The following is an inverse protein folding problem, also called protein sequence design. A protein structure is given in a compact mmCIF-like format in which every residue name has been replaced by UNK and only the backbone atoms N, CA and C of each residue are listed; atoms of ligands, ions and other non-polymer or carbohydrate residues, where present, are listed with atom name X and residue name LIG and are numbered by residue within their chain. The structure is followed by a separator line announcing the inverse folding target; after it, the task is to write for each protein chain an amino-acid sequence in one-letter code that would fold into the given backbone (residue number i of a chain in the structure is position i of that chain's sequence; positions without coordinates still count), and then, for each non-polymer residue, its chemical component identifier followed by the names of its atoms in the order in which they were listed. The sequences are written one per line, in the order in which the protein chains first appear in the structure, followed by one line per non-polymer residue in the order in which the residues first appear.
data_IF_008061433826
#
_entry.id   IF_008061433826
#
_cell.length_a   1.000
_cell.length_b   1.000
_cell.length_c   1.000
_cell.angle_alpha   90.00
_cell.angle_beta   90.00
_cell.angle_gamma   90.00
#
_symmetry.space_group_name_H-M   'P 1'
#
loop_
_entity.id
_entity.type
_entity.pdbx_description
1 polymer ?
#
# COMPACT_ATOMS: atom_id res chain seq x y z
N UNK A 1 -2.63 -0.39 -13.03
CA UNK A 1 -1.15 0.14 -12.34
C UNK A 1 -0.30 -0.89 -12.47
N UNK A 2 1.32 -0.09 -12.97
CA UNK A 2 2.10 -1.29 -12.87
C UNK A 2 2.50 -1.65 -11.47
N UNK A 3 3.10 -2.66 -11.03
CA UNK A 3 3.35 -3.31 -10.16
C UNK A 3 4.50 -3.41 -9.82
N UNK A 4 5.30 -1.76 -9.20
CA UNK A 4 6.72 -1.95 -8.97
C UNK A 4 7.21 -0.61 -7.89
N UNK A 5 8.28 -0.78 -7.37
CA UNK A 5 8.52 0.42 -6.23
C UNK A 5 9.85 1.26 -7.23
N UNK A 6 9.89 0.69 -8.13
CA UNK A 6 10.75 2.46 -8.95
C UNK A 6 11.40 2.66 -8.24
N UNK A 7 12.61 1.90 -7.08
CA UNK A 7 13.68 2.17 -6.41
C UNK A 7 13.42 3.22 -5.15
N UNK A 8 12.31 3.56 -5.13
CA UNK A 8 11.38 4.37 -4.17
C UNK A 8 11.37 4.17 -2.67
N UNK A 9 12.81 4.11 -1.71
CA UNK A 9 12.18 4.03 -0.04
C UNK A 9 12.52 2.50 0.21
N UNK A 10 13.61 1.99 -0.83
CA UNK A 10 14.09 0.60 -0.62
C UNK A 10 14.35 0.04 0.44
N UNK A 11 15.02 0.93 1.64
CA UNK A 11 15.21 0.49 3.53
C UNK A 11 13.73 0.71 4.06
N UNK A 12 13.07 1.61 4.08
CA UNK A 12 12.14 1.66 4.21
C UNK A 12 10.78 1.06 4.46
N UNK A 13 11.07 0.41 3.13
CA UNK A 13 10.29 -0.28 2.83
C UNK A 13 10.12 -1.82 2.84
N UNK A 14 11.44 -2.25 3.27
CA UNK A 14 11.67 -3.66 3.16
C UNK A 14 10.88 -4.56 4.05
N UNK A 15 9.86 -4.18 5.08
CA UNK A 15 8.44 -4.54 5.77
C UNK A 15 7.26 -4.03 6.26
N UNK A 16 7.37 -3.34 4.63
CA UNK A 16 5.99 -2.82 4.57
C UNK A 16 5.30 -3.55 3.51
N UNK A 17 3.53 -3.16 4.09
CA UNK A 17 2.74 -3.66 3.44
C UNK A 17 2.23 -2.98 1.61
N UNK A 18 2.37 -3.46 0.70
CA UNK A 18 2.13 -2.54 -0.42
C UNK A 18 0.36 -2.57 -1.17
N UNK A 19 -0.24 -1.34 -1.06
CA UNK A 19 -1.83 -1.21 -1.64
C UNK A 19 -1.67 -0.83 -2.99
N UNK A 20 -2.03 -1.27 -3.94
CA UNK A 20 -2.20 -0.99 -5.22
C UNK A 20 -3.43 -0.99 -5.53
N UNK A 21 -3.74 0.14 -6.34
CA UNK A 21 -5.11 0.92 -6.95
C UNK A 21 -4.69 0.55 -8.37
N UNK A 22 -6.08 0.35 -8.83
CA UNK A 22 -6.46 0.24 -10.47
C UNK A 22 -6.19 2.05 -11.05
N UNK A 23 -6.78 3.09 -9.98
CA UNK A 23 -6.93 3.83 -10.20
C UNK A 23 -5.86 4.56 -10.78
N UNK A 24 -5.81 6.09 -11.95
CA UNK A 24 -4.94 6.85 -12.12
C UNK A 24 -4.77 8.18 -10.95
N UNK A 25 -3.45 8.38 -11.02
CA UNK A 25 -2.80 9.77 -9.28
C UNK A 25 -3.93 10.55 -10.12
N UNK A 26 -4.35 11.32 -11.29
CA UNK A 26 -5.35 12.28 -11.36
C UNK A 26 -6.89 12.28 -11.07
N UNK A 27 -7.22 11.11 -10.72
CA UNK A 27 -8.52 10.72 -10.30
C UNK A 27 -8.33 10.20 -8.85
N UNK A 28 -7.36 10.30 -8.46
CA UNK A 28 -7.13 9.85 -6.72
C UNK A 28 -7.28 10.85 -5.94
N UNK A 29 -8.36 10.29 -5.03
CA UNK A 29 -9.51 11.26 -3.96
C UNK A 29 -8.83 10.98 -2.64
N UNK A 30 -9.54 11.68 -1.91
CA UNK A 30 -9.30 11.57 -0.32
C UNK A 30 -10.44 10.32 0.25
N UNK A 31 -11.67 9.66 -0.55
CA UNK A 31 -12.49 8.90 -0.02
C UNK A 31 -11.45 7.34 -0.39
N UNK A 32 -10.61 7.49 -2.12
CA UNK A 32 -9.69 6.53 -2.31
C UNK A 32 -8.80 6.40 -1.25
N UNK A 33 -7.92 7.07 -0.66
CA UNK A 33 -7.20 7.10 0.39
C UNK A 33 -7.76 6.26 1.94
N UNK A 34 -9.03 6.72 2.17
CA UNK A 34 -9.81 6.18 3.42
C UNK A 34 -10.14 4.62 2.94
N UNK A 35 -10.23 4.42 1.45
CA UNK A 35 -10.20 2.90 1.30
C UNK A 35 -9.31 2.22 1.21
N UNK A 36 -7.87 2.66 0.84
CA UNK A 36 -6.60 2.75 0.88
C UNK A 36 -6.51 1.82 2.39
N UNK A 37 -6.42 3.12 3.09
CA UNK A 37 -6.51 2.55 5.37
C UNK A 37 -7.34 1.37 5.68
N UNK A 38 -9.12 1.57 5.36
CA UNK A 38 -9.34 0.20 5.48
C UNK A 38 -8.99 -0.66 5.22
N UNK A 39 -8.42 -1.21 3.72
CA UNK A 39 -7.93 -2.58 3.37
C UNK A 39 -6.51 -2.43 3.65
N UNK A 40 -6.06 -1.75 4.64
CA UNK A 40 -4.39 -1.92 5.55
C UNK A 40 -4.75 -2.09 6.37
N UNK A 41 -5.92 -1.95 7.17
CA UNK A 41 -6.65 -2.53 8.69
C UNK A 41 -6.89 -3.81 8.98
N UNK A 42 -8.08 -4.13 7.53
CA UNK A 42 -8.71 -5.55 7.33
C UNK A 42 -7.60 -6.73 7.38
N UNK A 43 -6.31 -6.43 6.97
CA UNK A 43 -5.22 -7.50 6.47
C UNK A 43 -4.93 -8.15 7.92
N UNK A 44 -5.28 -9.86 7.79
CA UNK A 44 -4.65 -10.54 8.47
C UNK A 44 -2.81 -10.30 8.98
N UNK A 45 -2.38 -9.19 9.97
CA UNK A 45 -1.03 -9.26 10.60
C UNK A 45 -0.53 -10.19 10.99
N UNK A 46 0.79 -11.15 10.16
CA UNK A 46 1.08 -12.04 10.38
C UNK A 46 2.55 -11.30 11.32
N UNK A 47 2.29 -10.93 12.64
CA UNK A 47 3.79 -10.36 13.62
C UNK A 47 4.35 -11.62 13.43
N UNK A 48 5.74 -10.87 12.73
CA UNK A 48 6.83 -11.78 12.69
C UNK A 48 7.49 -12.51 14.09
N UNK A 49 7.15 -13.21 14.30
CA UNK A 49 7.66 -13.59 15.86
C UNK A 49 7.72 -15.11 15.86
N UNK A 50 9.02 -15.95 15.53
CA UNK A 50 9.86 -16.83 16.35
C UNK A 50 10.94 -16.09 16.55
#
# INVERSE_FOLDING_TARGET
GEFRLSNFMLWQTAYSEYYFTELLWPDFDIKELEKALEAYGQRQRRFGGD
#
